data_IF_760626171355
#
_entry.id   IF_760626171355
#
_cell.length_a   1.000
_cell.length_b   1.000
_cell.length_c   1.000
_cell.angle_alpha   90.00
_cell.angle_beta   90.00
_cell.angle_gamma   90.00
#
_symmetry.space_group_name_H-M   'P 1'
#
loop_
_entity.id
_entity.type
_entity.pdbx_description
1 polymer ?
#
# COMPACT_ATOMS: atom_id res chain seq x y z
N UNK A 1 19.88 10.34 29.13
CA UNK A 1 20.84 9.97 27.47
C UNK A 1 22.13 9.06 27.22
N UNK A 2 22.26 8.17 28.43
CA UNK A 2 23.43 7.46 28.35
C UNK A 2 23.04 6.41 27.27
N UNK A 3 21.43 5.87 27.04
CA UNK A 3 21.71 4.82 25.58
C UNK A 3 21.52 5.39 24.28
N UNK A 4 21.96 6.32 23.56
CA UNK A 4 21.83 7.29 22.91
C UNK A 4 23.48 7.66 22.20
N UNK A 5 23.68 7.00 21.44
CA UNK A 5 24.68 7.06 20.59
C UNK A 5 25.49 7.84 19.34
N UNK A 6 23.99 7.64 18.54
CA UNK A 6 23.71 8.38 17.61
C UNK A 6 23.11 8.85 17.10
N UNK A 7 22.45 9.97 16.39
CA UNK A 7 21.49 10.26 16.16
C UNK A 7 22.02 10.90 14.18
N UNK A 8 20.57 10.32 13.37
CA UNK A 8 20.44 10.50 12.13
C UNK A 8 19.58 11.21 11.71
N UNK A 9 19.21 12.13 10.82
CA UNK A 9 18.93 12.57 10.04
C UNK A 9 18.17 13.20 8.58
N UNK A 10 17.02 12.80 8.35
CA UNK A 10 16.55 12.52 6.71
C UNK A 10 15.81 13.71 6.46
N UNK A 11 16.17 14.11 5.53
CA UNK A 11 14.73 15.29 5.26
C UNK A 11 14.25 14.86 4.18
N UNK A 12 12.92 15.35 4.18
CA UNK A 12 11.59 15.02 3.31
C UNK A 12 10.99 16.09 2.50
N UNK A 13 10.45 16.06 1.50
CA UNK A 13 9.54 17.03 0.47
C UNK A 13 8.22 17.55 1.60
N UNK A 14 7.98 16.50 2.21
CA UNK A 14 6.12 16.71 2.35
C UNK A 14 6.56 15.74 3.65
N UNK A 15 5.18 16.13 4.60
CA UNK A 15 4.88 15.73 5.68
C UNK A 15 4.24 14.13 5.43
N UNK A 16 3.73 14.27 4.56
CA UNK A 16 3.29 12.45 3.88
C UNK A 16 4.17 11.71 3.29
N UNK A 17 5.32 12.28 2.77
CA UNK A 17 6.54 11.48 2.99
C UNK A 17 7.41 11.33 4.39
N UNK A 18 7.65 11.85 5.15
CA UNK A 18 8.23 12.10 6.14
C UNK A 18 7.36 10.90 7.07
N UNK A 19 5.98 10.38 7.18
CA UNK A 19 5.12 9.43 7.82
C UNK A 19 5.64 8.15 6.76
N UNK A 20 5.36 8.05 5.96
CA UNK A 20 5.67 6.69 5.05
C UNK A 20 7.35 6.29 5.52
N UNK A 21 8.06 7.24 5.38
CA UNK A 21 9.62 6.98 5.48
C UNK A 21 9.77 6.18 7.06
N UNK A 22 8.76 6.97 7.91
CA UNK A 22 8.94 6.54 9.13
C UNK A 22 8.50 5.33 9.55
N UNK A 23 7.32 5.17 9.27
CA UNK A 23 7.00 3.73 9.10
C UNK A 23 7.61 2.71 8.43
N UNK A 24 8.28 3.03 7.24
CA UNK A 24 9.17 1.58 6.45
C UNK A 24 10.59 1.88 7.82
N UNK A 25 11.18 2.58 8.24
CA UNK A 25 12.24 2.69 9.16
C UNK A 25 11.96 1.49 10.39
N UNK A 26 10.71 1.94 11.16
CA UNK A 26 9.96 1.25 12.47
C UNK A 26 9.75 -0.11 11.63
N UNK A 27 9.11 -0.73 10.26
CA UNK A 27 8.78 -1.80 9.99
C UNK A 27 10.25 -2.50 9.72
N UNK A 28 11.41 -2.10 8.98
CA UNK A 28 12.51 -2.55 9.03
C UNK A 28 13.76 -2.72 10.12
N UNK A 29 13.96 -1.53 11.00
CA UNK A 29 14.78 -1.67 12.21
C UNK A 29 13.97 -2.06 13.68
N UNK A 30 12.59 -2.32 13.44
CA UNK A 30 11.98 -2.70 15.15
C UNK A 30 12.41 -2.53 16.21
N UNK A 31 12.47 -1.06 16.27
CA UNK A 31 13.26 -0.21 17.39
C UNK A 31 12.69 -0.66 18.67
N UNK A 32 13.24 -0.75 19.79
CA UNK A 32 13.03 -1.61 21.14
C UNK A 32 11.69 -0.83 21.50
N UNK A 33 11.92 0.59 21.46
CA UNK A 33 11.53 1.82 22.64
C UNK A 33 10.23 2.21 20.81
N UNK A 34 9.82 1.89 19.73
CA UNK A 34 8.31 2.06 19.46
C UNK A 34 7.39 1.14 19.69
N UNK A 35 6.24 1.81 20.02
CA UNK A 35 5.20 0.79 20.15
C UNK A 35 4.47 1.11 19.07
N UNK A 36 4.12 2.14 18.59
CA UNK A 36 2.89 2.25 17.43
C UNK A 36 4.44 1.67 16.30
N UNK A 37 3.51 1.26 14.87
CA UNK A 37 3.58 1.65 13.52
C UNK A 37 4.54 0.16 13.54
N UNK A 38 4.27 -0.88 14.74
CA UNK A 38 4.89 -2.46 14.94
C UNK A 38 3.90 -3.31 14.48
N UNK A 39 2.49 -3.13 14.34
CA UNK A 39 1.83 -3.96 13.61
C UNK A 39 1.77 -4.46 11.99
N UNK A 40 1.62 -5.34 11.90
CA UNK A 40 1.32 -6.04 10.26
C UNK A 40 1.07 -5.37 9.22
N UNK A 41 0.35 -4.13 9.84
CA UNK A 41 -0.52 -2.86 8.44
C UNK A 41 0.45 -2.70 7.85
N UNK A 42 0.43 -2.69 6.47
CA UNK A 42 1.33 -1.27 5.76
C UNK A 42 0.42 -0.45 5.40
N UNK A 43 0.62 0.14 4.21
CA UNK A 43 0.10 1.40 3.32
C UNK A 43 -0.67 0.60 2.48
N UNK A 44 -1.65 1.23 2.24
CA UNK A 44 -2.21 0.24 1.01
C UNK A 44 -1.54 0.74 -0.15
N UNK A 45 -1.67 0.17 -1.52
CA UNK A 45 -1.31 0.09 -2.80
C UNK A 45 -2.97 0.16 -3.71
N UNK A 46 -2.73 0.55 -4.22
CA UNK A 46 -3.88 0.53 -5.98
C UNK A 46 -2.83 -0.03 -6.65
N UNK A 47 -3.19 -1.75 -6.97
CA UNK A 47 -3.16 -2.67 -7.90
C UNK A 47 -4.06 -2.44 -9.06
N UNK A 48 -3.36 -2.69 -9.67
CA UNK A 48 -3.90 -2.80 -11.79
C UNK A 48 -3.25 -4.10 -11.82
N UNK A 49 -4.14 -5.07 -12.30
CA UNK A 49 -3.62 -6.89 -12.49
C UNK A 49 -3.02 -6.59 -13.92
N UNK A 50 -2.18 -7.48 -14.11
CA UNK A 50 -1.45 -7.60 -15.44
C UNK A 50 -2.16 -8.50 -16.08
N UNK A 51 -3.31 -9.07 -15.73
CA UNK A 51 -4.20 -9.96 -16.62
C UNK A 51 -4.61 -9.56 -18.25
N UNK A 52 -5.11 -9.73 -18.71
CA UNK A 52 -6.01 -9.59 -20.39
C UNK A 52 -6.83 -8.29 -19.61
N UNK A 53 -7.35 -8.45 -19.16
CA UNK A 53 -9.10 -7.61 -18.34
C UNK A 53 -8.29 -7.59 -17.24
N UNK A 54 -7.95 -6.34 -17.06
CA UNK A 54 -7.29 -5.91 -15.59
C UNK A 54 -8.07 -5.06 -14.61
N UNK A 55 -7.62 -5.36 -13.64
CA UNK A 55 -8.71 -5.31 -12.34
C UNK A 55 -7.86 -4.11 -11.17
N UNK A 56 -8.42 -3.24 -10.92
CA UNK A 56 -8.46 -2.16 -10.18
C UNK A 56 -8.49 -3.00 -8.72
N UNK A 57 -8.11 -3.23 -7.78
CA UNK A 57 -7.71 -3.90 -6.53
C UNK A 57 -6.89 -2.99 -5.69
N UNK A 58 -7.43 -2.49 -4.06
CA UNK A 58 -6.45 -1.99 -2.96
C UNK A 58 -5.94 -3.57 -2.73
N UNK A 59 -4.17 -3.57 -2.24
CA UNK A 59 -3.40 -4.05 -2.29
C UNK A 59 -2.63 -3.89 -0.44
N UNK A 60 -2.59 -4.72 0.44
CA UNK A 60 -1.41 -4.56 1.18
C UNK A 60 -0.61 -5.49 1.59
N UNK A 61 0.69 -5.18 1.97
CA UNK A 61 1.89 -6.31 2.09
C UNK A 61 2.56 -6.61 0.74
N UNK A 62 3.64 -7.48 0.76
CA UNK A 62 4.40 -7.47 -0.41
C UNK A 62 3.83 -7.62 -1.53
N UNK A 63 4.43 -7.26 -2.49
CA UNK A 63 3.88 -7.30 -3.38
C UNK A 63 4.32 -8.32 -4.42
N UNK A 64 3.53 -9.33 -4.06
CA UNK A 64 3.47 -11.18 -4.65
C UNK A 64 2.86 -10.94 -6.09
N UNK A 65 1.57 -10.13 -6.35
CA UNK A 65 0.47 -10.34 -7.30
C UNK A 65 1.58 -9.24 -8.61
N UNK A 66 1.12 -10.29 -9.62
CA UNK A 66 1.56 -9.81 -11.02
C UNK A 66 0.65 -8.77 -11.70
N UNK A 67 1.17 -6.88 -11.62
CA UNK A 67 0.68 -6.26 -12.17
C UNK A 67 1.41 -4.72 -11.50
N UNK A 68 0.94 -4.28 -11.82
CA UNK A 68 1.97 -2.53 -11.54
C UNK A 68 0.75 -1.77 -10.08
N UNK A 69 1.80 -1.33 -9.00
CA UNK A 69 1.81 -1.09 -7.62
C UNK A 69 1.54 0.60 -7.96
N UNK A 70 0.91 1.25 -7.22
CA UNK A 70 0.65 2.74 -7.40
C UNK A 70 0.25 3.08 -5.95
N UNK A 71 1.20 3.68 -4.99
CA UNK A 71 1.31 4.07 -3.95
C UNK A 71 2.50 3.70 -3.56
N UNK A 72 2.71 4.07 -2.11
CA UNK A 72 1.91 3.54 -0.78
C UNK A 72 1.25 5.04 -0.34
N UNK A 73 -0.15 4.81 -0.10
CA UNK A 73 -0.98 5.90 0.50
C UNK A 73 -1.18 6.22 1.68
N UNK A 74 -0.93 7.16 2.56
CA UNK A 74 -1.40 6.64 3.83
C UNK A 74 -2.77 7.17 4.54
N UNK A 75 -3.62 7.43 3.73
CA UNK A 75 -5.03 6.87 3.92
C UNK A 75 -5.73 6.46 3.27
N UNK A 76 -6.32 5.27 3.90
CA UNK A 76 -6.96 4.14 3.28
C UNK A 76 -8.64 4.46 2.91
N UNK A 77 -8.99 5.12 3.67
CA UNK A 77 -10.91 5.73 3.05
C UNK A 77 -10.50 6.78 1.65
N UNK A 78 -9.23 7.44 1.28
CA UNK A 78 -9.52 8.20 0.07
C UNK A 78 -9.03 6.93 -0.70
N UNK A 79 -8.30 6.01 -0.60
CA UNK A 79 -7.77 5.40 -1.50
C UNK A 79 -9.31 4.37 -1.88
N UNK A 80 -9.79 4.20 -1.08
CA UNK A 80 -11.38 3.38 -1.21
C UNK A 80 -12.05 3.87 -2.41
N UNK A 81 -12.21 5.06 -2.02
CA UNK A 81 -13.22 6.17 -2.77
C UNK A 81 -12.93 6.25 -3.65
N UNK A 82 -11.32 6.84 -4.02
CA UNK A 82 -10.76 6.64 -5.86
C UNK A 82 -11.07 5.48 -6.23
N UNK A 83 -10.68 4.02 -5.40
CA UNK A 83 -11.14 3.29 -6.03
C UNK A 83 -12.42 2.56 -6.66
N UNK A 84 -13.63 3.22 -6.09
CA UNK A 84 -14.81 3.06 -6.17
C UNK A 84 -15.21 3.91 -7.60
N UNK A 85 -15.01 5.19 -7.19
CA UNK A 85 -14.71 6.27 -8.61
C UNK A 85 -14.19 5.43 -9.93
N UNK A 86 -13.05 5.27 -9.57
CA UNK A 86 -12.34 4.70 -10.80
C UNK A 86 -13.57 3.24 -11.38
N UNK A 87 -13.56 2.88 -10.48
CA UNK A 87 -14.38 1.13 -11.02
C UNK A 87 -15.95 1.67 -11.72
N UNK A 88 -16.28 2.92 -11.43
CA UNK A 88 -17.85 3.18 -11.78
C UNK A 88 -17.52 4.44 -13.08
N UNK A 89 -16.43 4.93 -13.67
CA UNK A 89 -16.46 6.11 -14.38
C UNK A 89 -15.63 4.79 -15.65
N UNK A 90 -14.53 3.67 -15.14
CA UNK A 90 -14.15 2.51 -16.21
C UNK A 90 -14.90 1.49 -16.42
N UNK A 91 -15.06 1.12 -17.49
CA UNK A 91 -15.36 -0.28 -17.92
C UNK A 91 -13.95 -1.82 -17.13
N UNK A 92 -13.73 -1.25 -15.95
CA UNK A 92 -12.85 -2.30 -15.58
C UNK A 92 -13.24 -3.28 -14.89
N UNK A 93 -12.52 -4.90 -14.87
CA UNK A 93 -12.89 -5.68 -14.30
C UNK A 93 -13.27 -5.41 -12.60
N UNK A 94 -14.10 -6.33 -12.32
CA UNK A 94 -14.24 -5.87 -10.94
C UNK A 94 -14.15 -7.35 -10.06
N UNK A 95 -14.81 -8.58 -11.08
CA UNK A 95 -14.73 -9.87 -10.06
C UNK A 95 -13.12 -10.24 -9.92
N UNK A 96 -13.61 -11.32 -8.73
CA UNK A 96 -12.21 -12.21 -8.21
C UNK A 96 -11.65 -13.06 -9.74
N UNK A 97 -10.57 -13.67 -9.01
CA UNK A 97 -9.61 -14.13 -10.10
C UNK A 97 -10.35 -15.28 -10.48
N UNK A 98 -10.70 -15.82 -9.43
CA UNK A 98 -11.41 -17.34 -9.42
C UNK A 98 -12.83 -17.36 -10.00
N UNK A 99 -13.45 -16.41 -10.12
CA UNK A 99 -14.90 -15.97 -10.51
C UNK A 99 -14.81 -15.85 -12.31
N UNK A 100 -13.39 -14.83 -12.74
CA UNK A 100 -13.18 -14.95 -13.92
C UNK A 100 -12.76 -16.00 -14.57
N UNK A 101 -11.89 -17.08 -14.13
CA UNK A 101 -11.31 -17.94 -14.64
C UNK A 101 -12.84 -19.17 -14.67
N UNK A 102 -13.52 -19.12 -14.25
CA UNK A 102 -14.74 -20.15 -14.24
C UNK A 102 -15.61 -19.37 -14.86
N UNK A 103 -16.06 -18.34 -15.65
CA UNK A 103 -16.26 -17.84 -16.31
C UNK A 103 -16.70 -18.86 -18.23
N UNK A 104 -17.09 -19.42 -17.90
CA UNK A 104 -17.14 -20.00 -19.37
C UNK A 104 -18.62 -19.54 -20.27
N UNK A 105 -17.75 -18.70 -21.31
CA UNK A 105 -18.94 -18.36 -22.21
C UNK A 105 -19.64 -19.19 -22.97
#
# INVERSE_FOLDING_TARGET
>A
VSNIAKIDVTVTHTETEALILEHNYIKQYLPKYNVLLRDDKSYPYILISGHKHPRLSMHRGAKKRKGEYFGPYPDSGAVRETLHLLQKIFPVRQCEDTVYSNRTR
#
